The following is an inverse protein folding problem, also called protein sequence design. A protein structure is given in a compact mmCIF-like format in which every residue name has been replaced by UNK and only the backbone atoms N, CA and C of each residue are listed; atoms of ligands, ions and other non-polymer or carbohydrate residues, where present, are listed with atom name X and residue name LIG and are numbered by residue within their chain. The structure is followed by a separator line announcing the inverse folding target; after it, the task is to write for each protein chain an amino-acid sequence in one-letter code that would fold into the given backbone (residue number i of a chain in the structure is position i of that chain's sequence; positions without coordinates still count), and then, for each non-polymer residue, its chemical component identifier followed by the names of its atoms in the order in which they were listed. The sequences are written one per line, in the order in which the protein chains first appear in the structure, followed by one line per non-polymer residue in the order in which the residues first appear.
data_IF_289434428342
#
_entry.id   IF_289434428342
#
_cell.length_a   1.000
_cell.length_b   1.000
_cell.length_c   1.000
_cell.angle_alpha   90.00
_cell.angle_beta   90.00
_cell.angle_gamma   90.00
#
_symmetry.space_group_name_H-M   'P 1'
#
loop_
_entity.id
_entity.type
_entity.pdbx_description
1 polymer ?
#
# COMPACT_ATOMS: atom_id res chain seq x y z
N UNK A 1 8.38 10.70 -5.26
CA UNK A 1 7.27 9.83 -5.97
C UNK A 1 6.55 9.98 -7.35
N UNK A 2 6.49 9.59 -8.06
CA UNK A 2 5.98 9.34 -9.65
C UNK A 2 4.28 8.84 -9.70
N UNK A 3 3.37 9.24 -9.94
CA UNK A 3 2.26 9.30 -10.10
C UNK A 3 1.59 7.99 -10.50
N UNK A 4 2.69 7.10 -11.18
CA UNK A 4 2.33 6.00 -11.14
C UNK A 4 2.46 4.61 -10.32
N UNK A 5 3.30 5.61 -9.01
CA UNK A 5 2.91 4.10 -7.80
C UNK A 5 1.60 4.25 -7.41
N UNK A 6 0.32 5.00 -7.68
CA UNK A 6 -0.51 4.90 -7.00
C UNK A 6 -0.93 4.01 -7.80
N UNK A 7 -1.29 3.67 -9.01
CA UNK A 7 -1.58 2.64 -9.85
C UNK A 7 -0.95 1.67 -9.56
N UNK A 8 0.20 1.45 -8.92
CA UNK A 8 0.56 -0.02 -8.34
C UNK A 8 0.75 -0.39 -7.31
N UNK A 9 -0.42 0.82 -6.32
CA UNK A 9 -0.85 -0.07 -5.52
C UNK A 9 -2.01 -0.89 -5.34
N UNK A 10 -2.80 -0.40 -6.66
CA UNK A 10 -4.19 -0.90 -6.81
C UNK A 10 -3.87 -2.73 -7.61
N UNK A 11 -2.69 -2.61 -8.50
CA UNK A 11 -2.27 -3.90 -9.24
C UNK A 11 -1.41 -4.62 -8.98
N UNK A 12 -0.46 -4.16 -7.76
CA UNK A 12 0.61 -5.29 -7.12
C UNK A 12 -0.20 -5.67 -5.77
N UNK A 13 -0.04 -7.22 -5.63
CA UNK A 13 -0.31 -7.75 -4.49
C UNK A 13 1.04 -7.95 -3.19
N UNK A 14 0.38 -8.50 -2.17
CA UNK A 14 1.13 -8.98 -0.95
C UNK A 14 1.93 -9.92 -1.74
N UNK A 15 3.40 -10.03 -1.90
CA UNK A 15 3.80 -11.31 -2.09
C UNK A 15 4.23 -12.53 -1.25
N UNK A 16 4.19 -12.04 0.25
CA UNK A 16 4.15 -12.63 1.09
C UNK A 16 3.23 -12.72 2.92
N UNK A 17 3.45 -13.44 3.47
CA UNK A 17 3.07 -13.01 4.90
C UNK A 17 1.51 -13.30 5.06
N UNK A 18 1.33 -12.56 6.56
CA UNK A 18 -0.79 -13.05 6.71
C UNK A 18 -1.80 -12.40 5.69
N UNK A 19 -1.15 -11.63 4.82
CA UNK A 19 -1.96 -11.08 3.85
C UNK A 19 -1.56 -11.06 2.33
N UNK A 20 -0.42 -12.41 2.10
CA UNK A 20 -0.54 -13.09 0.97
C UNK A 20 -1.54 -13.07 -0.47
N UNK A 21 -1.32 -12.57 -1.57
CA UNK A 21 -1.96 -12.49 -2.86
C UNK A 21 -3.14 -10.92 -2.71
N UNK A 22 -3.05 -10.31 -1.62
CA UNK A 22 -4.16 -9.31 -1.75
C UNK A 22 -3.35 -8.05 -1.98
N UNK A 23 -4.35 -6.85 -2.79
CA UNK A 23 -3.57 -5.74 -3.36
C UNK A 23 -3.12 -4.96 -2.31
N UNK A 24 -1.86 -4.21 -2.16
CA UNK A 24 -1.20 -3.29 -1.45
C UNK A 24 -2.64 -1.97 -1.09
N UNK A 25 -2.91 -1.96 -1.93
CA UNK A 25 -4.17 -1.08 -1.65
C UNK A 25 -5.24 -1.10 -0.53
N UNK A 26 -5.62 -2.69 -0.62
CA UNK A 26 -6.93 -3.19 -0.13
C UNK A 26 -5.79 -3.85 1.62
N UNK A 27 -5.08 -3.13 1.47
CA UNK A 27 -4.09 -3.91 3.26
C UNK A 27 -4.73 -3.20 4.27
N UNK A 28 -4.90 -4.03 5.74
CA UNK A 28 -5.34 -3.33 7.08
C UNK A 28 -4.65 -2.38 7.25
N UNK A 29 -5.12 -1.68 7.46
CA UNK A 29 -3.85 -0.05 8.52
C UNK A 29 -3.34 -0.66 9.67
N UNK A 30 -3.68 -1.74 10.32
CA UNK A 30 -2.64 -1.91 11.56
C UNK A 30 -1.97 -2.93 10.70
N UNK A 31 -1.73 -3.36 9.38
CA UNK A 31 -0.83 -4.20 9.18
C UNK A 31 0.23 -3.38 8.33
N UNK A 32 -0.09 -2.08 7.80
CA UNK A 32 0.60 -1.07 7.10
C UNK A 32 1.41 -0.50 8.72
N UNK A 33 0.43 -0.12 9.69
CA UNK A 33 1.18 0.31 11.25
C UNK A 33 2.45 -0.76 11.69
N UNK A 34 2.27 -1.74 11.55
CA UNK A 34 3.42 -2.59 11.85
C UNK A 34 4.77 -2.72 11.21
N UNK A 35 4.47 -2.48 9.37
CA UNK A 35 5.27 -2.33 9.16
C UNK A 35 6.29 -0.61 9.38
N UNK A 36 5.43 -0.10 9.55
CA UNK A 36 6.07 1.33 9.83
C UNK A 36 6.85 1.67 10.83
N UNK A 37 6.61 0.18 11.99
CA UNK A 37 7.23 0.08 13.20
C UNK A 37 8.71 -0.90 13.19
N UNK A 38 8.64 -1.64 12.39
CA UNK A 38 9.29 -2.26 11.99
C UNK A 38 10.55 -2.44 11.07
N UNK A 39 9.70 -1.48 10.09
CA UNK A 39 10.85 -1.08 8.99
C UNK A 39 10.21 -1.54 7.75
N UNK A 40 10.03 -0.89 6.91
CA UNK A 40 9.77 -1.05 5.33
C UNK A 40 10.72 -2.16 4.38
N UNK A 41 10.13 -3.08 3.90
CA UNK A 41 11.46 -3.82 3.25
C UNK A 41 11.81 -2.92 1.85
N UNK A 42 13.33 -3.20 1.42
CA UNK A 42 13.94 -2.65 0.63
C UNK A 42 13.41 -2.70 -0.90
N UNK A 43 13.19 -1.55 -1.45
CA UNK A 43 13.10 -1.73 -3.32
C UNK A 43 11.39 -1.36 -3.22
N UNK A 44 10.97 -1.78 -4.25
CA UNK A 44 10.09 -0.95 -4.77
C UNK A 44 8.64 -1.25 -3.69
N UNK A 45 8.52 -2.69 -3.12
CA UNK A 45 7.64 -2.94 -2.38
C UNK A 45 7.56 -2.34 -1.26
N UNK A 46 8.36 -1.67 -0.47
CA UNK A 46 8.64 -1.02 0.60
C UNK A 46 8.25 0.28 0.37
N UNK A 47 8.92 0.53 -0.62
CA UNK A 47 8.00 2.42 -0.92
C UNK A 47 6.48 2.04 -1.35
N UNK A 48 5.89 1.48 -1.84
CA UNK A 48 4.37 0.66 -1.76
C UNK A 48 3.96 0.82 -0.59
N UNK A 49 4.26 0.30 0.02
CA UNK A 49 3.49 -0.31 1.76
C UNK A 49 3.92 1.09 1.98
N UNK A 50 5.52 1.78 2.42
CA UNK A 50 5.60 3.32 3.23
C UNK A 50 4.24 4.41 2.39
N UNK A 51 4.34 4.36 1.04
CA UNK A 51 3.38 4.67 0.42
C UNK A 51 1.41 5.09 0.94
N UNK A 52 1.14 3.44 0.79
CA UNK A 52 0.16 2.58 1.48
C UNK A 52 -0.16 3.50 3.02
N UNK A 53 0.81 3.22 3.84
CA UNK A 53 0.83 3.90 5.17
C UNK A 53 0.90 5.09 5.62
N UNK A 54 1.21 6.05 4.20
CA UNK A 54 1.09 7.42 4.46
C UNK A 54 -0.61 7.84 3.94
N UNK A 55 -0.70 7.27 3.06
CA UNK A 55 -2.39 7.21 3.03
C UNK A 55 -3.32 6.98 3.56
N UNK A 56 -2.74 5.95 4.60
CA UNK A 56 -3.66 5.82 5.24
C UNK A 56 -3.79 6.23 6.61
N UNK A 57 -2.70 6.61 7.09
CA UNK A 57 -2.45 7.40 8.35
C UNK A 57 -2.86 9.20 8.42
N UNK A 58 -3.07 9.75 7.08
CA UNK A 58 -3.77 10.68 6.86
C UNK A 58 -5.31 10.88 5.81
N UNK A 59 -5.83 9.58 6.33
CA UNK A 59 -7.08 9.21 5.92
C UNK A 59 -7.34 9.90 4.29
N UNK A 60 -6.65 9.14 3.26
CA UNK A 60 -6.07 9.78 2.08
C UNK A 60 -6.79 8.96 1.15
N UNK A 61 -7.24 7.26 1.77
CA UNK A 61 -7.38 5.74 1.00
C UNK A 61 -8.19 6.59 0.21
N UNK A 62 -9.09 7.12 0.15
CA UNK A 62 -10.50 7.34 -0.89
C UNK A 62 -9.75 8.53 -2.27
N UNK A 63 -8.39 8.88 -2.05
CA UNK A 63 -7.95 9.20 -3.50
C UNK A 63 -7.48 7.83 -4.67
N UNK A 64 -7.83 6.89 -3.97
CA UNK A 64 -7.15 5.71 -4.41
C UNK A 64 -8.64 5.33 -5.53
N UNK A 65 -9.87 5.59 -4.83
CA UNK A 65 -11.28 5.46 -5.60
C UNK A 65 -11.36 5.76 -6.85
N UNK A 66 -11.05 6.72 -7.62
CA UNK A 66 -11.61 6.77 -8.63
C UNK A 66 -10.52 6.37 -9.75
N UNK A 67 -9.08 5.96 -9.02
CA UNK A 67 -8.45 5.05 -9.97
C UNK A 67 -8.67 3.69 -9.85
N UNK A 68 -9.77 2.61 -8.92
CA UNK A 68 -9.97 1.97 -8.82
C UNK A 68 -10.57 1.12 -10.21
N UNK A 69 -11.21 1.65 -11.18
CA UNK A 69 -11.92 1.72 -12.11
C UNK A 69 -13.69 1.22 -11.26
N UNK A 70 -14.73 1.54 -12.36
CA UNK A 70 -15.77 1.15 -11.95
C UNK A 70 -16.12 0.14 -12.73
#
# INVERSE_FOLDING_TARGET
MTPEHLLLLLTREMPYGKYEGRKIADLPGHYLGWFAREGFPRGELGELLSLMYELDHNDLRGLLDPLRGR
#
